data_IF_154328319242
#
_entry.id   IF_154328319242
#
_cell.length_a   1.000
_cell.length_b   1.000
_cell.length_c   1.000
_cell.angle_alpha   90.00
_cell.angle_beta   90.00
_cell.angle_gamma   90.00
#
_symmetry.space_group_name_H-M   'P 1'
#
loop_
_entity.id
_entity.type
_entity.pdbx_description
1 polymer ?
#
# COMPACT_ATOMS: atom_id res chain seq x y z
N UNK A 1 7.21 -13.40 41.98
CA UNK A 1 5.76 -13.62 41.72
C UNK A 1 5.14 -12.31 41.12
N UNK A 2 5.49 -12.10 39.55
CA UNK A 2 5.35 -10.46 39.09
C UNK A 2 4.17 -10.51 38.44
N UNK A 3 3.06 -9.69 38.65
CA UNK A 3 2.05 -9.39 38.01
C UNK A 3 1.81 -8.93 36.65
N UNK A 4 1.86 -9.46 35.66
CA UNK A 4 1.50 -9.23 34.49
C UNK A 4 0.62 -8.07 33.68
N UNK A 5 -0.03 -6.75 35.08
CA UNK A 5 -1.40 -5.83 33.80
C UNK A 5 -0.71 -4.52 34.23
N UNK A 6 0.17 -3.94 33.78
CA UNK A 6 -0.69 -2.28 33.05
C UNK A 6 0.73 -1.80 32.26
N UNK A 7 0.56 -2.53 31.07
CA UNK A 7 1.16 -1.88 30.03
C UNK A 7 -0.10 -2.17 28.36
N UNK A 8 -0.49 -0.64 28.78
CA UNK A 8 -1.70 -0.17 27.33
C UNK A 8 -2.18 0.88 27.74
N UNK A 9 -2.01 2.20 26.59
CA UNK A 9 -2.62 3.53 26.56
C UNK A 9 -2.08 4.51 27.42
N UNK A 10 -0.81 5.21 27.02
CA UNK A 10 -0.42 6.41 27.13
C UNK A 10 -0.03 7.26 25.84
N UNK A 11 0.00 6.57 25.22
CA UNK A 11 0.34 6.94 23.77
C UNK A 11 -0.86 8.31 22.87
N UNK A 12 -1.62 8.00 23.23
CA UNK A 12 -2.91 8.72 22.62
C UNK A 12 -3.24 9.99 22.95
N UNK A 13 -2.86 10.08 24.32
CA UNK A 13 -3.16 11.65 24.93
C UNK A 13 -2.05 12.49 24.48
N UNK A 14 -0.47 12.44 23.86
CA UNK A 14 0.77 13.20 23.65
C UNK A 14 0.09 14.33 22.43
N UNK A 15 0.25 13.72 21.19
CA UNK A 15 -0.29 14.49 20.47
C UNK A 15 -0.71 14.93 20.22
N UNK A 16 -1.94 15.93 20.95
CA UNK A 16 -3.29 17.06 20.99
C UNK A 16 -2.31 17.91 21.96
N UNK A 17 -1.06 17.58 22.90
CA UNK A 17 -0.70 18.98 23.34
C UNK A 17 0.40 19.52 22.69
N UNK A 18 1.84 19.18 21.84
CA UNK A 18 2.54 19.57 21.25
C UNK A 18 2.06 20.32 20.35
N UNK A 19 1.06 20.39 19.39
CA UNK A 19 0.54 20.96 18.19
C UNK A 19 0.06 22.50 18.77
N UNK A 20 -0.61 22.48 20.16
CA UNK A 20 -0.91 23.82 20.53
C UNK A 20 0.01 24.66 21.26
N UNK A 21 1.48 24.43 21.27
CA UNK A 21 2.56 25.12 22.24
C UNK A 21 3.24 25.95 21.19
N UNK A 22 3.66 25.62 19.57
CA UNK A 22 4.22 26.16 18.60
C UNK A 22 6.06 26.20 18.85
N UNK A 23 6.32 25.34 19.39
CA UNK A 23 8.12 25.20 19.92
C UNK A 23 8.75 24.49 19.21
N UNK A 24 9.35 25.48 18.76
CA UNK A 24 10.67 24.75 17.62
C UNK A 24 11.68 24.16 18.15
N UNK A 25 11.74 23.60 17.19
CA UNK A 25 12.98 22.54 17.62
C UNK A 25 14.40 23.02 18.07
N UNK A 26 14.67 22.81 19.48
CA UNK A 26 15.58 23.56 19.77
C UNK A 26 15.59 23.82 21.47
N UNK A 27 16.23 23.23 22.72
CA UNK A 27 16.22 22.84 23.82
C UNK A 27 15.24 23.26 24.71
N UNK A 28 14.08 22.19 25.29
CA UNK A 28 13.67 22.74 26.60
C UNK A 28 13.77 22.78 27.65
N UNK A 29 14.42 23.98 28.13
CA UNK A 29 14.90 24.53 29.89
C UNK A 29 13.73 25.82 29.99
N UNK A 30 13.07 24.90 31.22
CA UNK A 30 12.07 25.90 32.22
C UNK A 30 13.34 26.01 33.28
N UNK A 31 13.16 27.72 33.55
CA UNK A 31 13.75 28.49 34.54
C UNK A 31 14.17 27.67 35.93
N UNK A 32 13.49 26.43 36.21
CA UNK A 32 13.38 25.82 37.19
C UNK A 32 14.44 24.32 36.88
N UNK A 33 15.12 23.96 36.12
CA UNK A 33 16.20 23.48 35.82
C UNK A 33 15.44 21.58 35.93
N UNK A 34 14.59 21.49 35.20
CA UNK A 34 14.00 20.35 35.47
C UNK A 34 13.88 19.94 33.66
N UNK A 35 14.86 18.83 33.53
CA UNK A 35 14.95 18.23 32.60
C UNK A 35 14.09 17.74 31.78
N UNK A 36 12.98 18.18 31.00
CA UNK A 36 11.92 17.14 30.33
C UNK A 36 13.04 16.08 29.24
N UNK A 37 12.84 15.10 29.64
CA UNK A 37 13.37 14.08 28.51
C UNK A 37 12.58 14.62 27.40
N UNK A 38 13.39 14.84 25.96
CA UNK A 38 13.05 14.66 24.90
C UNK A 38 11.64 13.66 24.43
N UNK A 39 10.91 14.44 23.54
CA UNK A 39 9.80 13.17 23.57
C UNK A 39 10.72 12.05 22.73
N UNK A 40 10.36 10.84 23.00
CA UNK A 40 11.12 9.41 22.19
C UNK A 40 11.23 9.68 21.14
N UNK A 41 11.73 10.42 20.50
CA UNK A 41 11.51 10.33 18.55
C UNK A 41 11.61 8.89 17.87
N UNK A 42 10.51 8.38 17.60
CA UNK A 42 10.89 7.02 16.74
C UNK A 42 12.08 7.58 15.49
N UNK A 43 12.80 7.27 15.66
CA UNK A 43 14.61 7.45 14.76
C UNK A 43 14.25 6.46 13.81
N UNK A 44 13.68 5.23 13.83
CA UNK A 44 13.68 4.41 12.49
C UNK A 44 12.68 3.31 12.95
N UNK A 45 10.96 3.48 11.82
CA UNK A 45 10.31 2.34 12.01
C UNK A 45 10.78 1.11 10.84
N UNK A 46 11.55 0.35 11.13
CA UNK A 46 11.74 -0.96 10.67
C UNK A 46 10.49 -1.53 9.76
N UNK A 47 10.31 -2.01 8.51
CA UNK A 47 9.10 -3.12 8.55
C UNK A 47 9.21 -4.52 9.24
N UNK A 48 8.23 -5.02 9.81
CA UNK A 48 7.88 -6.59 9.62
C UNK A 48 7.91 -7.53 9.02
N UNK A 49 7.25 -6.74 7.82
CA UNK A 49 6.84 -8.29 6.77
C UNK A 49 6.79 -7.10 5.57
N UNK A 50 6.88 -7.92 4.06
CA UNK A 50 7.04 -7.61 3.07
C UNK A 50 5.00 -7.09 2.50
N UNK A 51 4.93 -6.01 2.24
CA UNK A 51 3.34 -5.44 1.78
C UNK A 51 3.70 -5.01 0.25
N UNK A 52 2.65 -5.65 -0.45
CA UNK A 52 2.42 -5.59 -1.98
C UNK A 52 0.82 -6.23 -2.24
N UNK A 53 1.14 -5.87 -3.70
CA UNK A 53 -0.52 -6.58 -4.40
C UNK A 53 -0.25 -7.43 -5.20
N UNK A 54 -1.85 -8.02 -5.35
CA UNK A 54 -1.46 -9.43 -6.01
C UNK A 54 -2.01 -8.48 -7.82
N UNK A 55 -0.89 -8.80 -8.80
CA UNK A 55 -1.14 -8.60 -10.22
C UNK A 55 -1.34 -9.51 -11.50
N UNK A 56 -2.05 -9.41 -12.39
CA UNK A 56 -1.67 -9.74 -13.50
C UNK A 56 -1.12 -9.30 -14.71
N UNK A 57 0.41 -10.32 -15.29
CA UNK A 57 1.16 -8.86 -16.77
C UNK A 57 1.03 -9.91 -17.22
N UNK A 58 1.84 -10.05 -18.54
CA UNK A 58 1.92 -10.89 -19.90
C UNK A 58 2.74 -11.26 -19.60
N UNK A 59 2.27 -13.26 -19.95
CA UNK A 59 3.23 -13.77 -19.74
C UNK A 59 4.94 -13.99 -20.56
N UNK A 60 5.63 -13.79 -19.80
CA UNK A 60 7.11 -13.99 -20.05
C UNK A 60 7.58 -15.30 -19.93
N UNK A 61 7.86 -16.28 -20.93
CA UNK A 61 8.66 -17.95 -20.46
C UNK A 61 9.37 -17.71 -19.93
N UNK A 62 10.32 -16.83 -19.68
CA UNK A 62 11.89 -16.52 -18.88
C UNK A 62 11.37 -16.18 -17.77
N UNK A 63 10.74 -15.26 -17.31
CA UNK A 63 10.22 -14.63 -15.82
C UNK A 63 9.18 -15.49 -15.02
N UNK A 64 7.77 -16.30 -15.93
CA UNK A 64 7.13 -17.17 -15.42
C UNK A 64 7.36 -18.38 -15.32
N UNK A 65 6.74 -18.95 -14.58
CA UNK A 65 6.10 -20.15 -14.38
C UNK A 65 4.81 -20.65 -15.21
N UNK A 66 4.60 -21.96 -15.77
CA UNK A 66 3.95 -22.64 -16.60
C UNK A 66 2.53 -22.44 -15.54
N UNK A 67 2.66 -22.76 -14.48
CA UNK A 67 1.32 -22.89 -13.55
C UNK A 67 0.53 -21.20 -13.29
N UNK A 68 1.30 -20.29 -13.86
CA UNK A 68 0.43 -19.64 -13.76
C UNK A 68 -0.23 -19.16 -15.06
N UNK A 69 0.55 -19.48 -16.01
CA UNK A 69 0.14 -19.00 -17.18
C UNK A 69 -1.28 -19.19 -17.31
N UNK A 70 -2.21 -18.14 -18.02
CA UNK A 70 -3.63 -18.06 -18.09
C UNK A 70 -3.78 -17.53 -19.48
N UNK A 71 -4.58 -18.23 -20.29
CA UNK A 71 -5.04 -17.02 -21.68
C UNK A 71 -6.30 -15.76 -21.01
N UNK A 72 -6.17 -14.65 -21.15
CA UNK A 72 -6.89 -13.59 -21.37
C UNK A 72 -7.55 -13.62 -22.41
N UNK A 73 -9.05 -14.03 -22.75
CA UNK A 73 -9.68 -13.74 -23.80
C UNK A 73 -10.00 -12.25 -24.05
N UNK A 74 -10.00 -11.36 -23.11
CA UNK A 74 -10.49 -10.32 -23.29
C UNK A 74 -9.60 -9.37 -23.86
N UNK A 75 -7.75 -9.69 -23.33
CA UNK A 75 -6.82 -8.84 -24.51
C UNK A 75 -6.36 -9.94 -25.37
N UNK A 76 -6.82 -11.72 -25.73
CA UNK A 76 -6.38 -12.59 -26.59
C UNK A 76 -4.59 -12.49 -26.16
N UNK A 77 -4.52 -12.58 -25.06
CA UNK A 77 -3.07 -12.66 -24.90
C UNK A 77 -3.07 -13.90 -23.78
N UNK A 78 -1.83 -14.30 -23.37
CA UNK A 78 -1.29 -15.41 -22.29
C UNK A 78 -0.76 -14.52 -21.65
N UNK A 79 -1.60 -14.09 -19.83
CA UNK A 79 -0.87 -13.83 -18.64
C UNK A 79 0.04 -14.85 -17.72
N UNK A 80 0.45 -14.52 -17.13
CA UNK A 80 0.54 -14.83 -16.05
C UNK A 80 0.18 -14.23 -14.81
N UNK A 81 -0.54 -14.75 -14.29
CA UNK A 81 -1.51 -14.19 -12.37
C UNK A 81 -0.84 -14.43 -11.76
N UNK A 82 -0.85 -14.24 -10.04
CA UNK A 82 0.05 -14.45 -9.09
C UNK A 82 0.85 -13.63 -8.98
N UNK A 83 1.35 -12.85 -9.83
CA UNK A 83 2.61 -11.68 -9.57
C UNK A 83 2.76 -10.73 -8.53
N UNK A 84 3.77 -10.77 -7.97
CA UNK A 84 3.63 -9.67 -6.78
C UNK A 84 4.35 -8.70 -7.39
N UNK A 85 3.38 -7.27 -6.88
CA UNK A 85 4.43 -5.98 -6.85
C UNK A 85 4.34 -5.06 -5.36
N UNK A 86 5.90 -5.46 -4.59
CA UNK A 86 6.22 -5.34 -3.47
C UNK A 86 6.51 -3.88 -3.12
N UNK A 87 5.72 -2.93 -2.82
CA UNK A 87 6.20 -1.42 -2.18
C UNK A 87 6.72 -1.44 -1.50
N UNK A 88 6.90 -2.36 -0.46
CA UNK A 88 8.05 -2.32 0.80
C UNK A 88 8.43 -4.28 1.47
N UNK A 89 9.38 -4.14 1.60
CA UNK A 89 10.33 -5.21 1.81
C UNK A 89 10.64 -5.40 3.28
N UNK A 90 10.43 -6.37 3.65
CA UNK A 90 10.79 -6.98 5.29
C UNK A 90 12.33 -6.29 5.45
N UNK A 91 11.98 -5.51 6.66
CA UNK A 91 13.66 -5.17 7.08
C UNK A 91 14.05 -3.80 6.47
N UNK A 92 12.82 -2.93 5.45
CA UNK A 92 12.89 -1.80 5.10
C UNK A 92 12.60 -0.53 6.13
N UNK A 93 13.37 0.40 6.42
CA UNK A 93 13.68 1.43 7.03
C UNK A 93 12.47 2.93 6.17
N UNK A 94 10.98 2.29 6.96
CA UNK A 94 9.74 3.19 6.42
C UNK A 94 10.32 4.57 6.39
N UNK A 95 10.89 5.60 7.82
CA UNK A 95 10.97 6.65 8.04
C UNK A 95 12.15 7.44 6.65
N UNK A 96 12.88 6.30 5.87
CA UNK A 96 13.62 6.81 5.34
C UNK A 96 13.29 6.75 3.57
N UNK A 97 11.87 5.62 3.44
CA UNK A 97 11.55 5.38 2.10
C UNK A 97 10.94 6.98 1.62
N UNK A 98 11.40 7.02 -0.13
CA UNK A 98 10.77 7.69 -0.85
C UNK A 98 9.05 6.60 -1.12
N UNK A 99 8.69 8.11 -1.34
CA UNK A 99 7.11 7.22 -2.32
C UNK A 99 7.51 6.30 -3.17
N UNK A 100 6.51 5.24 -3.24
CA UNK A 100 6.36 4.19 -4.41
C UNK A 100 5.69 4.12 -4.65
N UNK A 101 5.63 4.00 -6.35
CA UNK A 101 4.49 4.19 -7.73
C UNK A 101 4.67 3.05 -8.50
N UNK A 102 3.24 2.56 -8.79
CA UNK A 102 3.59 1.68 -9.97
C UNK A 102 2.17 1.81 -10.62
N UNK A 103 2.24 1.76 -12.07
CA UNK A 103 0.82 1.71 -12.66
C UNK A 103 0.63 0.32 -13.19
N UNK A 104 -0.94 0.52 -13.23
CA UNK A 104 -1.57 -0.55 -13.53
C UNK A 104 -3.25 -0.43 -14.16
N UNK A 105 -4.01 -0.97 -14.66
CA UNK A 105 -4.68 -1.09 -15.52
C UNK A 105 -6.34 -2.28 -14.73
N UNK A 106 -7.36 -1.98 -15.16
CA UNK A 106 -8.43 -2.93 -15.10
C UNK A 106 -9.30 -2.68 -16.56
N UNK A 107 -9.69 -4.03 -17.20
CA UNK A 107 -10.49 -3.61 -17.77
C UNK A 107 -12.02 -3.86 -17.41
N UNK A 108 -12.68 -3.29 -17.64
CA UNK A 108 -14.03 -2.55 -17.35
C UNK A 108 -15.16 -3.19 -18.28
N UNK A 109 -15.57 -4.77 -18.31
CA UNK A 109 -16.70 -5.21 -18.68
C UNK A 109 -17.97 -4.98 -18.70
N UNK A 110 -18.20 -4.07 -17.70
CA UNK A 110 -19.08 -3.75 -17.14
C UNK A 110 -19.48 -2.40 -15.74
N UNK A 111 -20.66 -1.81 -16.24
CA UNK A 111 -19.80 -0.82 -15.00
C UNK A 111 -19.36 -0.69 -13.49
N UNK A 112 -18.33 -0.29 -13.10
CA UNK A 112 -17.61 -0.34 -11.86
C UNK A 112 -18.41 0.39 -10.98
N UNK A 113 -19.50 0.96 -11.12
CA UNK A 113 -20.19 1.51 -10.03
C UNK A 113 -19.79 2.99 -9.83
N UNK A 114 -18.36 2.91 -9.84
CA UNK A 114 -17.51 4.17 -9.72
C UNK A 114 -16.37 3.96 -8.61
N UNK A 115 -16.62 2.57 -8.59
CA UNK A 115 -15.17 1.92 -7.29
C UNK A 115 -14.00 1.11 -7.60
N UNK A 116 -13.06 1.47 -7.26
CA UNK A 116 -12.09 0.71 -7.55
C UNK A 116 -11.64 -0.34 -5.89
N UNK A 117 -11.57 -1.61 -6.06
CA UNK A 117 -10.97 -2.25 -4.70
C UNK A 117 -9.63 -2.80 -5.42
N UNK A 118 -9.01 -2.67 -4.29
CA UNK A 118 -7.15 -2.94 -4.20
C UNK A 118 -7.02 -4.18 -3.25
N UNK A 119 -6.66 -5.25 -3.28
CA UNK A 119 -5.99 -5.96 -2.14
C UNK A 119 -4.26 -6.13 -1.73
N UNK A 120 -4.68 -5.48 -0.77
CA UNK A 120 -3.56 -5.64 0.21
C UNK A 120 -2.90 -7.10 0.45
N UNK A 121 -1.51 -7.21 0.49
CA UNK A 121 -0.77 -8.67 1.05
C UNK A 121 0.55 -8.35 1.61
N UNK A 122 0.27 -9.21 2.62
CA UNK A 122 1.81 -9.27 3.47
C UNK A 122 2.41 -10.44 2.86
N UNK A 123 3.97 -10.71 3.22
CA UNK A 123 4.79 -11.91 3.83
C UNK A 123 5.80 -11.33 4.95
N UNK A 124 5.85 -12.31 5.49
CA UNK A 124 6.62 -12.62 6.79
C UNK A 124 8.45 -13.05 6.13
N UNK A 125 8.27 -13.60 4.75
CA UNK A 125 9.80 -13.96 4.47
C UNK A 125 10.86 -12.86 4.53
N UNK A 126 12.05 -13.26 4.98
CA UNK A 126 13.12 -12.36 4.59
C UNK A 126 13.39 -12.14 3.43
N UNK A 127 13.33 -12.80 2.05
CA UNK A 127 13.36 -12.58 0.85
C UNK A 127 11.97 -13.09 0.09
N UNK A 128 10.69 -11.85 0.52
CA UNK A 128 9.28 -12.03 -0.67
C UNK A 128 9.38 -12.92 -1.85
N UNK A 129 8.42 -13.79 -2.05
CA UNK A 129 8.20 -14.40 -3.29
C UNK A 129 8.23 -13.31 -4.57
N UNK A 130 8.26 -13.53 -5.50
CA UNK A 130 7.97 -13.09 -6.49
C UNK A 130 6.32 -13.13 -6.51
N UNK A 131 6.36 -14.25 -7.08
CA UNK A 131 4.56 -14.66 -6.90
C UNK A 131 3.64 -14.57 -5.24
N UNK A 132 2.43 -14.68 -5.38
CA UNK A 132 1.59 -14.87 -4.77
C UNK A 132 1.80 -16.94 -3.84
N UNK A 133 2.34 -17.34 -3.34
CA UNK A 133 2.34 -18.14 -3.04
C UNK A 133 1.62 -18.73 -1.59
N UNK A 134 1.34 -19.66 -0.97
CA UNK A 134 1.15 -20.04 0.35
C UNK A 134 1.57 -19.18 1.37
N UNK A 135 3.18 -18.55 1.30
CA UNK A 135 3.49 -17.71 2.59
C UNK A 135 3.21 -16.07 2.03
N UNK A 136 2.59 -15.60 1.52
CA UNK A 136 1.82 -14.63 0.94
C UNK A 136 -0.03 -14.37 1.61
N UNK A 137 -0.57 -13.76 2.98
CA UNK A 137 -1.18 -13.44 2.83
C UNK A 137 -1.94 -12.44 2.78
N UNK A 138 -3.46 -12.30 2.40
CA UNK A 138 -4.30 -11.42 2.39
C UNK A 138 -4.23 -10.67 3.05
N UNK A 139 -4.28 -8.92 3.83
CA UNK A 139 -4.08 -8.29 5.11
C UNK A 139 -5.46 -7.44 4.90
N UNK A 140 -5.56 -7.16 3.86
CA UNK A 140 -7.04 -6.31 3.77
C UNK A 140 -7.26 -5.84 2.55
N UNK A 141 -8.46 -5.24 2.14
CA UNK A 141 -8.74 -4.43 0.63
C UNK A 141 -8.73 -3.21 1.45
N UNK A 142 -8.95 -2.66 0.19
CA UNK A 142 -8.80 -0.83 0.05
C UNK A 142 -10.36 -0.74 -0.73
N UNK A 143 -11.07 -0.07 -0.28
CA UNK A 143 -12.30 0.21 -1.50
C UNK A 143 -11.93 2.14 -1.84
N UNK A 144 -11.81 2.14 -3.32
CA UNK A 144 -11.51 4.04 -3.75
C UNK A 144 -12.98 4.47 -4.66
N UNK A 145 -13.62 5.36 -4.18
CA UNK A 145 -14.29 5.63 -4.72
C UNK A 145 -13.59 6.96 -5.62
N UNK A 146 -14.22 6.46 -6.44
CA UNK A 146 -13.96 7.50 -8.21
C UNK A 146 -14.67 8.23 -8.41
N UNK A 147 -13.77 9.31 -8.74
CA UNK A 147 -14.94 10.64 -9.59
C UNK A 147 -14.53 10.68 -11.05
N UNK A 148 -15.01 9.63 -11.38
CA UNK A 148 -14.74 9.43 -13.19
C UNK A 148 -16.28 7.94 -13.37
N UNK A 149 -16.90 8.51 -13.90
CA UNK A 149 -17.84 7.58 -14.53
C UNK A 149 -17.96 6.61 -15.44
N UNK A 150 -18.14 5.50 -15.22
CA UNK A 150 -17.69 4.27 -16.67
C UNK A 150 -17.37 4.71 -17.88
N UNK A 151 -18.64 5.67 -18.39
CA UNK A 151 -18.73 6.24 -19.69
C UNK A 151 -17.93 7.14 -20.26
N UNK A 152 -16.40 7.79 -19.38
CA UNK A 152 -15.88 8.71 -19.26
C UNK A 152 -14.17 7.93 -19.80
N UNK A 153 -14.24 6.43 -19.37
CA UNK A 153 -13.11 5.53 -19.66
C UNK A 153 -12.89 5.28 -20.76
N UNK A 154 -11.64 5.14 -21.51
CA UNK A 154 -11.12 4.40 -22.95
C UNK A 154 -11.79 3.72 -23.16
N UNK A 155 -12.41 3.44 -24.34
CA UNK A 155 -12.60 1.92 -24.92
C UNK A 155 -11.71 1.28 -25.28
N UNK A 156 -12.33 -0.31 -25.24
CA UNK A 156 -11.17 -1.24 -25.32
C UNK A 156 -11.36 -2.24 -26.25
N UNK A 157 -11.28 -2.69 -27.38
CA UNK A 157 -11.86 -3.58 -27.95
C UNK A 157 -11.04 -4.63 -27.46
N UNK A 158 -11.90 -5.99 -27.44
CA UNK A 158 -11.29 -7.26 -26.78
C UNK A 158 -10.96 -8.07 -27.93
N UNK A 159 -10.53 -8.90 -27.83
CA UNK A 159 -9.86 -9.76 -28.76
C UNK A 159 -11.13 -11.06 -28.86
N UNK A 160 -12.08 -11.24 -28.26
CA UNK A 160 -13.29 -11.65 -28.78
C UNK A 160 -14.47 -10.61 -29.89
N UNK A 161 -14.01 -10.14 -30.10
CA UNK A 161 -15.05 -9.04 -30.87
C UNK A 161 -16.06 -7.58 -29.77
N UNK A 162 -16.37 -7.81 -28.57
CA UNK A 162 -16.70 -7.57 -27.43
C UNK A 162 -16.13 -6.25 -27.35
N UNK A 163 -16.56 -4.96 -26.71
CA UNK A 163 -15.99 -3.57 -26.16
C UNK A 163 -16.13 -3.78 -24.62
N UNK A 164 -14.94 -3.43 -24.08
CA UNK A 164 -14.64 -3.09 -22.57
C UNK A 164 -14.15 -1.64 -22.41
N UNK A 165 -14.33 -1.26 -21.26
CA UNK A 165 -13.40 -0.01 -20.74
C UNK A 165 -11.85 -0.27 -20.29
N UNK A 166 -11.19 0.32 -20.23
CA UNK A 166 -9.74 0.26 -19.54
C UNK A 166 -9.86 1.48 -19.00
N UNK A 167 -9.42 1.28 -17.48
CA UNK A 167 -9.54 1.88 -16.57
C UNK A 167 -7.74 2.06 -16.05
N UNK A 168 -7.28 2.80 -16.05
CA UNK A 168 -5.45 3.00 -16.19
C UNK A 168 -5.42 4.23 -14.76
N UNK A 169 -4.87 3.57 -13.56
CA UNK A 169 -4.54 4.10 -12.52
C UNK A 169 -3.13 3.87 -12.32
N UNK A 170 -2.56 4.82 -11.52
CA UNK A 170 -1.24 4.63 -10.43
C UNK A 170 -1.52 4.15 -9.31
N UNK A 171 -0.92 3.27 -8.26
CA UNK A 171 -1.02 3.02 -7.08
C UNK A 171 0.75 3.58 -6.17
N UNK A 172 -0.03 4.39 -5.44
CA UNK A 172 1.05 4.90 -4.62
C UNK A 172 1.03 4.66 -3.24
N UNK A 173 2.46 4.11 -3.02
CA UNK A 173 2.61 4.11 -1.10
C UNK A 173 3.45 4.90 -0.66
N UNK A 174 2.71 5.80 0.58
CA UNK A 174 3.75 6.71 0.88
C UNK A 174 3.91 6.23 2.04
N UNK A 175 5.11 5.96 2.85
CA UNK A 175 5.81 6.24 4.54
C UNK A 175 5.00 7.16 4.84
N UNK A 176 4.33 6.64 6.39
CA UNK A 176 4.24 8.28 6.84
C UNK A 176 4.05 7.24 8.54
N UNK A 177 5.31 7.84 8.99
CA UNK A 177 6.32 7.78 10.16
C UNK A 177 6.27 6.08 10.41
N UNK A 178 5.27 5.82 11.38
CA UNK A 178 4.55 3.71 11.84
C UNK A 178 3.31 3.30 11.02
N UNK A 179 3.01 4.46 9.46
CA UNK A 179 2.00 3.56 9.24
C UNK A 179 2.26 3.37 7.46
N UNK A 180 1.41 2.96 6.63
CA UNK A 180 1.77 3.26 5.18
C UNK A 180 0.62 4.28 4.49
N UNK A 181 0.28 4.95 3.41
CA UNK A 181 -0.57 5.59 3.18
C UNK A 181 -0.75 4.89 1.79
N UNK A 182 -2.03 4.34 1.12
CA UNK A 182 -2.30 3.97 0.00
C UNK A 182 -2.80 5.21 -0.72
N UNK A 183 -2.71 5.35 -2.08
CA UNK A 183 -2.98 6.90 -2.95
C UNK A 183 -2.88 6.49 -4.26
N UNK A 184 -4.48 6.51 -4.81
CA UNK A 184 -4.88 6.14 -6.06
C UNK A 184 -5.16 7.06 -7.44
N UNK A 185 -4.11 7.14 -7.92
CA UNK A 185 -3.98 8.74 -9.18
C UNK A 185 -4.82 7.99 -10.71
N UNK A 186 -5.85 9.08 -11.07
CA UNK A 186 -6.02 8.44 -12.89
C UNK A 186 -5.90 10.27 -12.93
N UNK A 187 -4.91 9.91 -14.70
CA UNK A 187 -4.67 11.24 -15.29
C UNK A 187 -4.13 12.20 -14.53
N UNK A 188 -3.10 11.48 -13.28
CA UNK A 188 -2.19 12.02 -12.57
C UNK A 188 -3.26 13.19 -11.46
N UNK A 189 -4.51 13.02 -11.26
CA UNK A 189 -5.36 13.77 -10.45
C UNK A 189 -5.05 12.68 -9.44
N UNK A 190 -5.22 13.12 -7.60
CA UNK A 190 -5.74 12.30 -6.90
C UNK A 190 -6.94 11.91 -6.49
N UNK A 191 -7.02 10.53 -6.63
CA UNK A 191 -8.18 10.31 -6.79
C UNK A 191 -8.65 10.19 -5.04
N UNK A 192 -8.37 9.27 -4.47
CA UNK A 192 -8.07 9.32 -2.68
C UNK A 192 -6.97 8.63 -1.67
N UNK A 193 -7.11 8.34 -0.49
CA UNK A 193 -6.41 7.60 0.10
C UNK A 193 -6.66 7.02 0.94
N UNK A 194 -6.00 5.96 1.41
CA UNK A 194 -6.78 4.71 2.80
C UNK A 194 -4.76 4.46 3.41
N UNK A 195 -4.96 4.38 4.87
CA UNK A 195 -4.33 3.96 5.69
C UNK A 195 -4.22 2.80 5.68
N UNK A 196 -2.98 1.88 5.84
CA UNK A 196 -2.97 0.49 6.25
C UNK A 196 -2.68 0.15 7.38
N UNK A 197 -2.59 0.05 8.83
CA UNK A 197 -1.81 -0.23 10.12
C UNK A 197 -0.76 -1.96 9.83
N UNK A 198 0.14 -1.36 9.53
CA UNK A 198 1.39 -2.41 9.30
C UNK A 198 2.17 -2.62 10.51
N UNK A 199 2.65 -3.98 11.05
CA UNK A 199 3.61 -4.03 11.61
C UNK A 199 4.83 -3.87 11.59
N UNK A 200 5.49 -2.75 12.25
CA UNK A 200 6.88 -2.54 12.81
C UNK A 200 7.62 -2.96 14.14
N UNK A 201 8.71 -2.56 13.99
CA UNK A 201 9.81 -2.60 15.00
C UNK A 201 9.54 -1.62 16.26
#
# INVERSE_FOLDING_TARGET
MIDSRTAICRGAVYKGFLDGLGVSEGALTQPNGRIIEAPIKVTSTVSRASYGVNYRTKFDKKLHIAEDKEWDADEGMWKAKNQMEWYLKRGENVSKMDPVRHEFYKLCTEDFSGSLSIELYECEEADPPSRCTSDVNNMCSFNFELDIPYSKLPDFKKADGGNAKKLEYDLEMIPSGASIEFVVYIDGRKMGSRNANIRFE
#
